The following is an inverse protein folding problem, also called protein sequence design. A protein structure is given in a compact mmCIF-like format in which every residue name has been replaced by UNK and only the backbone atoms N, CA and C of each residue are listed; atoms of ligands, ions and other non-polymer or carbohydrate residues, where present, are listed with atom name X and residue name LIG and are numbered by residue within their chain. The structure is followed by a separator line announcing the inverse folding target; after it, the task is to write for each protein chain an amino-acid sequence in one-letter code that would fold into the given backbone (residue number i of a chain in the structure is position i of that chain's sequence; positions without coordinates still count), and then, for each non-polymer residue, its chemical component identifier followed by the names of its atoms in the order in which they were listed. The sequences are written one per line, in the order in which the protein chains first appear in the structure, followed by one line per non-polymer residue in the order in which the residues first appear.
data_IF_086834761254
#
_entry.id   IF_086834761254
#
_cell.length_a   1.000
_cell.length_b   1.000
_cell.length_c   1.000
_cell.angle_alpha   90.00
_cell.angle_beta   90.00
_cell.angle_gamma   90.00
#
_symmetry.space_group_name_H-M   'P 1'
#
loop_
_entity.id
_entity.type
_entity.pdbx_description
1 polymer ?
#
# COMPACT_ATOMS: atom_id res chain seq x y z
N UNK A 1 17.79 -12.04 -7.76
CA UNK A 1 16.72 -12.11 -7.21
C UNK A 1 15.74 -13.46 -7.32
N UNK A 2 15.82 -14.29 -6.55
CA UNK A 2 15.45 -15.91 -5.89
C UNK A 2 14.33 -15.69 -6.02
N UNK A 3 13.54 -16.67 -5.43
CA UNK A 3 11.86 -16.95 -5.20
C UNK A 3 11.87 -16.95 -3.45
N UNK A 4 12.49 -17.48 -3.03
CA UNK A 4 13.08 -17.22 -1.17
C UNK A 4 13.43 -15.31 -1.16
N UNK A 5 14.09 -14.71 -1.89
CA UNK A 5 14.37 -13.48 -1.49
C UNK A 5 13.27 -12.72 -2.07
N UNK A 6 12.31 -13.27 -2.77
CA UNK A 6 10.95 -12.50 -2.83
C UNK A 6 10.16 -12.68 -1.60
N UNK A 7 10.02 -13.75 -1.12
CA UNK A 7 9.19 -13.89 -0.22
C UNK A 7 9.47 -13.49 1.32
N UNK A 8 10.94 -13.66 1.41
CA UNK A 8 11.20 -12.87 2.66
C UNK A 8 11.10 -11.17 2.70
N UNK A 9 11.25 -10.57 1.35
CA UNK A 9 11.14 -9.20 1.15
C UNK A 9 9.71 -8.72 1.34
N UNK A 10 8.34 -10.02 0.81
CA UNK A 10 7.23 -9.48 1.00
C UNK A 10 7.14 -9.71 2.68
N UNK A 11 7.31 -10.76 3.79
CA UNK A 11 7.16 -11.02 4.77
C UNK A 11 8.03 -9.81 5.88
N UNK A 12 9.04 -9.53 5.31
CA UNK A 12 9.55 -8.39 6.33
C UNK A 12 8.86 -6.88 6.10
N UNK A 13 8.42 -6.65 4.94
CA UNK A 13 7.31 -5.85 4.32
C UNK A 13 6.30 -5.99 5.26
N UNK A 14 5.57 -6.92 5.54
CA UNK A 14 4.33 -7.20 6.79
C UNK A 14 4.91 -7.27 7.74
N UNK A 15 5.36 -7.83 8.63
CA UNK A 15 6.21 -7.62 9.96
C UNK A 15 6.59 -6.26 10.17
N UNK A 16 7.07 -5.75 9.51
CA UNK A 16 7.31 -4.19 9.80
C UNK A 16 6.13 -3.39 10.28
N UNK A 17 4.94 -3.32 9.39
CA UNK A 17 3.51 -2.71 9.54
C UNK A 17 3.51 -3.38 11.10
N UNK A 18 3.97 -4.38 12.05
CA UNK A 18 3.41 -4.23 13.31
C UNK A 18 4.27 -3.12 13.83
N UNK A 19 5.20 -2.45 14.06
CA UNK A 19 5.90 -1.07 14.62
C UNK A 19 4.78 0.15 13.88
N UNK A 20 4.32 1.21 14.95
CA UNK A 20 3.49 2.12 14.43
C UNK A 20 3.70 3.26 13.37
N UNK A 21 5.83 3.45 13.95
CA UNK A 21 6.09 4.55 12.77
C UNK A 21 6.09 3.62 11.48
N UNK A 22 6.24 2.79 11.07
CA UNK A 22 6.06 1.88 9.61
C UNK A 22 5.13 1.98 8.59
N UNK A 23 3.97 1.65 9.83
CA UNK A 23 2.42 1.80 9.66
C UNK A 23 1.43 3.09 9.37
N UNK A 24 2.50 4.61 10.05
CA UNK A 24 2.25 5.58 9.91
C UNK A 24 2.63 6.11 8.41
N UNK A 25 4.23 5.69 8.18
CA UNK A 25 4.88 6.01 6.57
C UNK A 25 4.54 5.18 5.41
N UNK A 26 3.48 4.50 5.76
CA UNK A 26 3.15 3.43 4.57
C UNK A 26 1.35 4.27 4.31
N UNK A 27 0.26 4.59 5.76
CA UNK A 27 -0.65 5.36 5.64
C UNK A 27 -0.86 6.27 4.61
N UNK A 28 0.65 7.43 4.58
CA UNK A 28 1.20 8.67 4.15
C UNK A 28 1.06 8.38 2.83
N UNK A 29 2.46 7.66 3.07
CA UNK A 29 2.35 6.89 0.73
C UNK A 29 1.43 6.68 0.14
N UNK A 30 0.11 5.36 1.13
CA UNK A 30 -0.91 5.25 0.34
C UNK A 30 -1.68 6.56 0.08
N UNK A 31 -1.47 7.78 1.00
CA UNK A 31 -2.42 8.75 1.08
C UNK A 31 -1.74 9.62 -0.38
N UNK A 32 -0.26 9.75 -0.35
CA UNK A 32 0.26 10.44 -1.26
C UNK A 32 -0.13 9.93 -2.71
N UNK A 33 -0.40 8.61 -3.10
CA UNK A 33 -0.66 7.92 -4.28
C UNK A 33 -2.40 7.75 -4.50
N UNK A 34 -2.70 7.87 -3.75
CA UNK A 34 -4.28 7.97 -3.79
C UNK A 34 -4.85 9.53 -4.25
N UNK A 35 -4.35 10.61 -3.94
CA UNK A 35 -4.58 11.82 -4.42
C UNK A 35 -4.68 11.59 -5.77
N UNK A 36 -4.09 11.57 -6.64
CA UNK A 36 -4.19 11.09 -8.26
C UNK A 36 -5.45 10.47 -8.27
N UNK A 37 -6.33 9.78 -7.46
CA UNK A 37 -7.06 9.06 -7.39
C UNK A 37 -8.47 9.82 -6.95
N UNK A 38 -8.58 11.05 -6.54
CA UNK A 38 -9.29 11.77 -5.55
C UNK A 38 -11.01 11.28 -6.09
N UNK A 39 -11.47 11.27 -5.06
CA UNK A 39 -13.00 11.19 -5.56
C UNK A 39 -13.23 9.07 -5.88
N UNK A 40 -13.01 8.22 -6.03
CA UNK A 40 -12.53 6.94 -6.00
C UNK A 40 -13.31 6.71 -4.82
N UNK A 41 -13.64 5.52 -4.40
CA UNK A 41 -14.11 4.69 -3.35
C UNK A 41 -12.56 3.77 -3.00
N UNK A 42 -12.29 3.10 -2.03
CA UNK A 42 -11.02 2.51 -1.69
C UNK A 42 -11.40 1.49 -1.06
N UNK A 43 -10.94 -0.18 -1.93
CA UNK A 43 -10.94 -1.29 -1.45
C UNK A 43 -9.73 -2.33 -1.13
N UNK A 44 -9.47 -2.79 -0.23
CA UNK A 44 -8.21 -3.55 0.04
C UNK A 44 -8.62 -4.44 -0.35
N UNK A 45 -7.15 -5.54 -1.22
CA UNK A 45 -7.08 -6.45 -1.22
C UNK A 45 -6.79 -7.40 -0.55
N UNK A 46 -6.34 -7.43 0.55
CA UNK A 46 -5.98 -7.98 1.70
C UNK A 46 -5.44 -7.58 3.07
N UNK A 47 -5.72 -8.32 4.07
CA UNK A 47 -5.84 -7.53 5.51
C UNK A 47 -4.50 -6.74 5.62
N UNK A 48 -3.87 -7.12 5.49
CA UNK A 48 -2.93 -6.14 5.37
C UNK A 48 -3.14 -4.86 5.23
N UNK A 49 -3.85 -4.77 3.91
CA UNK A 49 -3.73 -3.75 3.02
C UNK A 49 -4.96 -2.96 4.07
N UNK A 50 -6.29 -3.78 4.62
CA UNK A 50 -6.85 -3.17 5.48
C UNK A 50 -6.23 -2.28 6.59
N UNK A 51 -5.06 -3.01 7.21
CA UNK A 51 -4.25 -2.24 8.35
C UNK A 51 -3.89 -1.09 8.29
N UNK A 52 -3.26 -0.93 6.39
CA UNK A 52 -2.75 0.69 6.25
C UNK A 52 -4.20 1.39 6.17
N UNK A 53 -5.14 0.80 5.30
CA UNK A 53 -6.10 1.36 5.03
C UNK A 53 -6.64 2.54 6.09
N UNK A 54 -7.28 1.56 7.26
CA UNK A 54 -7.65 1.98 8.51
C UNK A 54 -6.65 3.13 8.64
N UNK A 55 -5.26 2.75 9.03
CA UNK A 55 -4.27 3.90 9.37
C UNK A 55 -4.68 5.33 8.66
N UNK A 56 -4.73 5.50 7.05
CA UNK A 56 -5.15 6.34 6.35
C UNK A 56 -6.21 6.89 6.70
N UNK A 57 -7.48 6.46 6.95
CA UNK A 57 -8.61 6.95 7.63
C UNK A 57 -8.36 7.71 8.65
N UNK A 58 -7.35 7.13 9.29
CA UNK A 58 -7.39 8.14 10.59
C UNK A 58 -6.48 9.61 10.33
N UNK A 59 -5.62 9.58 9.45
CA UNK A 59 -4.78 10.70 8.80
C UNK A 59 -5.83 11.25 8.01
N UNK A 60 -6.61 10.94 7.04
CA UNK A 60 -7.83 11.52 6.18
C UNK A 60 -9.28 10.89 6.54
N UNK A 61 -10.44 11.47 7.18
CA UNK A 61 -11.39 10.76 7.12
C UNK A 61 -12.25 10.65 6.33
N UNK A 62 -11.66 11.68 5.17
CA UNK A 62 -13.07 11.92 3.95
C UNK A 62 -12.40 10.94 2.33
N UNK A 63 -12.02 9.49 2.96
CA UNK A 63 -11.69 8.51 2.43
C UNK A 63 -13.05 7.59 2.24
N UNK A 64 -14.08 7.27 1.15
CA UNK A 64 -14.45 6.64 1.03
C UNK A 64 -13.90 5.36 0.98
N UNK A 65 -14.47 4.09 1.80
CA UNK A 65 -14.41 2.79 1.94
C UNK A 65 -15.41 2.61 0.78
N UNK A 66 -15.18 1.51 -0.22
CA UNK A 66 -16.20 0.67 -0.82
C UNK A 66 -15.94 0.11 -2.16
N UNK A 67 -17.14 -0.66 -2.95
CA UNK A 67 -16.96 -1.10 -4.21
C UNK A 67 -17.81 -0.78 -4.89
N UNK A 68 -18.63 0.03 -5.30
CA UNK A 68 -19.10 1.63 -6.18
C UNK A 68 -18.74 1.87 -6.74
N UNK A 69 -18.90 2.16 -7.99
CA UNK A 69 -18.39 3.35 -8.66
C UNK A 69 -16.86 3.51 -8.87
N UNK A 70 -16.13 4.29 -9.11
CA UNK A 70 -14.75 4.90 -9.63
C UNK A 70 -14.13 3.74 -8.24
N UNK A 71 -13.10 3.06 -8.16
CA UNK A 71 -12.88 2.33 -7.12
C UNK A 71 -10.94 2.26 -7.17
N UNK A 72 -10.64 2.31 -6.33
CA UNK A 72 -9.18 2.15 -6.03
C UNK A 72 -9.03 0.79 -5.34
N UNK A 73 -8.41 -0.17 -5.84
CA UNK A 73 -8.13 -1.45 -5.37
C UNK A 73 -6.58 -1.47 -4.56
N UNK A 74 -6.74 -1.66 -3.19
CA UNK A 74 -5.50 -0.70 -2.61
C UNK A 74 -4.49 -2.53 -2.02
N UNK A 75 -3.22 -2.97 -2.35
CA UNK A 75 -2.20 -3.60 -1.23
C UNK A 75 -1.15 -3.27 -1.30
N UNK A 76 -0.77 -3.81 -0.12
CA UNK A 76 1.08 -3.58 0.65
C UNK A 76 1.80 -3.82 -0.72
N UNK A 77 1.86 -5.14 -0.93
CA UNK A 77 2.96 -6.03 -1.83
C UNK A 77 2.31 -6.41 -3.02
N UNK A 78 2.97 -6.08 -4.34
CA UNK A 78 2.53 -6.83 -5.48
C UNK A 78 3.46 -7.08 -6.26
N UNK A 79 3.67 -8.89 -6.19
CA UNK A 79 4.38 -9.77 -6.93
C UNK A 79 3.72 -10.01 -8.40
N UNK A 80 2.69 -10.99 -8.26
CA UNK A 80 1.90 -11.31 -9.90
C UNK A 80 0.63 -10.64 -9.85
N UNK A 81 0.42 -9.42 -8.49
CA UNK A 81 -0.97 -8.83 -8.75
C UNK A 81 -2.35 -9.66 -8.94
N UNK A 82 -1.86 -10.93 -8.24
CA UNK A 82 -3.07 -11.72 -8.12
C UNK A 82 -4.13 -11.68 -6.94
N UNK A 83 -4.00 -10.67 -6.01
CA UNK A 83 -4.87 -10.19 -5.16
C UNK A 83 -5.75 -9.52 -5.98
N UNK A 84 -5.16 -8.11 -6.12
CA UNK A 84 -5.47 -6.95 -7.01
C UNK A 84 -6.79 -7.77 -8.01
N UNK A 85 -6.28 -8.82 -8.47
CA UNK A 85 -6.83 -9.15 -10.12
C UNK A 85 -8.35 -10.12 -9.57
N UNK A 86 -8.02 -10.67 -8.37
CA UNK A 86 -9.29 -10.92 -7.72
C UNK A 86 -10.32 -9.82 -6.74
N UNK A 87 -9.85 -9.03 -6.28
CA UNK A 87 -10.46 -8.15 -5.73
C UNK A 87 -11.21 -7.49 -7.01
N UNK A 88 -10.94 -7.01 -7.79
CA UNK A 88 -11.34 -6.55 -9.43
C UNK A 88 -12.34 -7.36 -9.91
N UNK A 89 -11.85 -8.79 -10.34
CA UNK A 89 -13.12 -9.48 -10.54
C UNK A 89 -14.42 -9.79 -9.88
N UNK A 90 -13.86 -9.46 -8.22
CA UNK A 90 -15.13 -9.76 -7.31
C UNK A 90 -15.93 -8.45 -7.21
N UNK A 91 -15.54 -6.97 -7.40
CA UNK A 91 -16.10 -6.07 -7.92
C UNK A 91 -16.88 -5.80 -8.72
N UNK A 92 -16.91 -6.71 -10.72
CA UNK A 92 -17.12 -6.86 -11.37
C UNK A 92 -18.43 -7.66 -11.40
N UNK A 93 -18.19 -8.74 -10.30
CA UNK A 93 -18.94 -9.94 -10.17
C UNK A 93 -20.15 -9.30 -9.33
N UNK A 94 -20.16 -8.28 -8.39
CA UNK A 94 -20.51 -7.75 -7.76
C UNK A 94 -21.45 -6.46 -8.54
N UNK A 95 -21.42 -6.34 -9.69
CA UNK A 95 -22.08 -5.52 -10.68
C UNK A 95 -21.33 -4.12 -10.96
N UNK A 96 -20.22 -3.68 -10.44
CA UNK A 96 -19.14 -2.46 -10.67
C UNK A 96 -18.88 -2.94 -12.11
N UNK A 97 -19.30 -1.75 -12.79
CA UNK A 97 -18.91 -1.21 -13.90
C UNK A 97 -18.17 -0.23 -14.58
N UNK A 98 -17.70 0.40 -13.60
CA UNK A 98 -16.73 1.67 -13.08
C UNK A 98 -15.56 1.12 -13.46
N UNK A 99 -14.57 2.62 -13.70
CA UNK A 99 -13.10 2.40 -13.37
C UNK A 99 -12.81 1.82 -12.12
N UNK A 100 -11.70 0.47 -12.45
CA UNK A 100 -11.35 -0.01 -11.39
C UNK A 100 -9.44 0.80 -11.42
N UNK A 101 -9.05 0.93 -10.27
CA UNK A 101 -7.66 1.31 -10.51
C UNK A 101 -6.99 0.20 -8.89
N UNK A 102 -5.60 0.01 -9.69
CA UNK A 102 -4.93 -0.81 -8.43
C UNK A 102 -3.78 0.28 -7.72
N UNK A 103 -3.66 0.05 -6.59
CA UNK A 103 -2.17 1.09 -5.93
C UNK A 103 -1.97 -0.27 -5.04
N UNK A 104 -0.41 -0.50 -5.50
CA UNK A 104 0.33 -1.32 -4.24
C UNK A 104 1.51 0.00 -3.99
N UNK A 105 1.66 -0.39 -2.32
CA UNK A 105 3.29 0.00 -2.13
C UNK A 105 4.43 -0.30 -2.47
N UNK A 106 4.58 -1.15 -2.99
CA UNK A 106 5.97 -2.10 -2.74
C UNK A 106 5.55 -2.89 -4.29
N UNK A 107 6.32 -2.93 -4.71
CA UNK A 107 6.83 -4.10 -6.07
C UNK A 107 7.74 -4.93 -5.76
N UNK A 108 7.13 -6.25 -5.74
CA UNK A 108 8.89 -7.08 -5.54
C UNK A 108 9.50 -7.79 -6.73
N UNK A 109 9.03 -7.69 -7.63
CA UNK A 109 9.28 -8.11 -8.97
C UNK A 109 9.73 -6.57 -9.76
N UNK A 110 10.56 -6.45 -10.66
CA UNK A 110 10.28 -5.19 -11.74
C UNK A 110 8.56 -4.92 -12.40
N UNK A 111 7.86 -4.49 -11.81
CA UNK A 111 6.82 -3.82 -12.43
C UNK A 111 6.95 -2.73 -13.49
N UNK A 112 6.29 -2.59 -14.33
CA UNK A 112 6.15 -1.27 -15.43
C UNK A 112 4.93 -1.00 -15.24
N UNK A 113 4.87 0.63 -14.75
CA UNK A 113 4.23 0.90 -14.29
C UNK A 113 2.76 1.34 -15.52
N UNK A 114 1.77 1.38 -15.39
CA UNK A 114 0.84 2.25 -16.56
C UNK A 114 0.35 1.03 -17.51
N UNK A 115 0.71 -0.29 -17.27
CA UNK A 115 0.25 -1.31 -17.89
C UNK A 115 -1.34 -1.55 -17.41
N UNK A 116 -2.58 -1.76 -18.12
CA UNK A 116 -3.42 -2.89 -17.38
C UNK A 116 -3.17 -4.06 -17.48
N UNK A 117 -4.04 -4.14 -15.70
CA UNK A 117 -3.63 -5.62 -15.48
C UNK A 117 -4.98 -6.62 -15.32
N UNK A 118 -5.91 -7.26 -16.20
CA UNK A 118 -6.81 -7.75 -16.00
C UNK A 118 -7.88 -7.01 -16.08
N UNK A 119 -8.53 -7.17 -14.89
CA UNK A 119 -9.61 -5.63 -14.83
C UNK A 119 -9.82 -4.52 -14.41
N UNK A 120 -8.16 -4.19 -14.22
CA UNK A 120 -7.68 -2.76 -13.63
C UNK A 120 -7.24 -2.33 -14.88
N UNK A 121 -7.91 -0.78 -15.05
CA UNK A 121 -7.37 0.19 -16.15
C UNK A 121 -6.01 0.87 -15.70
N UNK A 122 -5.53 0.54 -14.22
CA UNK A 122 -3.60 0.74 -14.35
C UNK A 122 -3.76 0.44 -13.29
N UNK A 123 -1.90 -0.10 -12.70
CA UNK A 123 -1.71 -0.03 -11.40
C UNK A 123 -0.39 0.32 -11.18
N UNK A 124 -0.43 1.46 -9.86
CA UNK A 124 0.13 2.36 -9.49
C UNK A 124 1.06 1.85 -8.91
N UNK A 125 2.53 1.99 -8.22
CA UNK A 125 3.67 1.33 -7.09
C UNK A 125 4.04 2.78 -6.48
N UNK A 126 3.46 2.93 -5.35
CA UNK A 126 3.93 4.01 -4.70
C UNK A 126 5.29 4.64 -4.37
N UNK A 127 6.14 3.32 -4.46
CA UNK A 127 7.26 3.36 -4.16
C UNK A 127 8.34 3.89 -5.48
N UNK A 128 7.37 4.22 -6.56
CA UNK A 128 7.69 5.05 -7.40
C UNK A 128 7.99 6.76 -7.37
N UNK A 129 6.78 6.92 -6.54
CA UNK A 129 6.74 8.47 -6.48
C UNK A 129 7.80 8.79 -4.84
N UNK A 130 8.19 7.99 -4.46
CA UNK A 130 8.96 8.58 -3.33
C UNK A 130 10.37 8.36 -3.90
N UNK A 131 11.40 9.50 -4.63
CA UNK A 131 12.78 9.18 -4.82
C UNK A 131 13.51 8.31 -3.83
N UNK A 132 12.86 7.95 -2.91
CA UNK A 132 14.20 7.19 -1.81
C UNK A 132 14.39 6.18 -2.11
N UNK A 133 15.29 5.30 -1.74
CA UNK A 133 16.05 4.12 -2.36
C UNK A 133 15.23 3.12 -1.59
N UNK A 134 14.80 1.98 -2.16
CA UNK A 134 14.34 0.68 -1.87
C UNK A 134 14.61 -0.02 -0.41
N UNK A 135 15.94 0.80 0.21
CA UNK A 135 16.65 -0.13 1.12
C UNK A 135 16.39 0.73 2.29
N UNK A 136 16.01 2.36 2.23
CA UNK A 136 15.78 3.13 3.38
C UNK A 136 14.70 3.02 4.03
N UNK A 137 13.37 2.25 3.28
CA UNK A 137 12.11 2.57 3.55
C UNK A 137 11.71 1.54 4.49
N UNK A 138 12.29 0.68 5.00
CA UNK A 138 11.77 -0.64 5.96
C UNK A 138 12.56 -0.51 6.95
N UNK A 139 13.54 0.17 7.01
CA UNK A 139 14.54 0.70 7.94
C UNK A 139 13.75 1.41 9.11
N UNK A 140 12.72 0.96 9.87
CA UNK A 140 12.16 1.55 11.52
C UNK A 140 13.29 1.09 12.39
N UNK A 141 14.14 1.89 12.84
CA UNK A 141 14.85 1.66 14.08
C UNK A 141 16.19 1.13 13.52
N UNK A 142 17.15 2.08 13.77
CA UNK A 142 17.51 2.86 15.03
C UNK A 142 17.55 4.15 15.04
N UNK A 143 16.31 4.71 15.93
CA UNK A 143 16.43 6.68 16.61
C UNK A 143 15.87 6.09 17.94
N UNK A 144 16.62 5.35 19.01
CA UNK A 144 16.16 5.44 20.42
C UNK A 144 17.42 5.36 20.84
N UNK A 145 18.35 5.98 21.41
CA UNK A 145 19.25 6.42 22.63
C UNK A 145 20.06 7.40 22.12
N UNK A 146 19.61 8.91 23.02
CA UNK A 146 20.51 9.75 23.18
C UNK A 146 19.58 11.08 23.46
N UNK A 147 19.57 11.14 24.55
CA UNK A 147 18.30 12.05 25.03
C UNK A 147 17.96 12.28 26.72
N UNK A 148 17.92 11.49 27.81
CA UNK A 148 17.62 11.64 29.10
C UNK A 148 19.08 11.77 29.85
N UNK A 149 19.25 13.01 29.93
CA UNK A 149 19.96 13.75 30.81
C UNK A 149 18.90 13.72 32.18
N UNK A 150 19.79 12.70 33.07
CA UNK A 150 19.19 12.94 34.20
C UNK A 150 19.48 14.07 35.13
N UNK A 151 18.59 15.53 35.34
CA UNK A 151 18.68 16.32 36.26
C UNK A 151 18.77 16.24 37.68
N UNK A 152 20.24 15.72 37.92
CA UNK A 152 20.57 15.35 39.51
C UNK A 152 21.10 17.23 39.73
N UNK A 153 20.29 18.12 39.99
CA UNK A 153 20.89 19.24 41.17
C UNK A 153 19.89 19.77 41.82
#
# INVERSE_FOLDING_TARGET
MDLVDLLNKGAETVASLDDVTCLQKAAEQFLGAYATFNGCRVVAASAIAERVLGAAMMLNPDIGVGGQGRTVIFDVNVASGTQLARAARRLRDLGNSDQLVGIALCALIDWRAGTAFGELTELVVAHQFAGTAESDFWQCGDRSDSGLEPALR
#
